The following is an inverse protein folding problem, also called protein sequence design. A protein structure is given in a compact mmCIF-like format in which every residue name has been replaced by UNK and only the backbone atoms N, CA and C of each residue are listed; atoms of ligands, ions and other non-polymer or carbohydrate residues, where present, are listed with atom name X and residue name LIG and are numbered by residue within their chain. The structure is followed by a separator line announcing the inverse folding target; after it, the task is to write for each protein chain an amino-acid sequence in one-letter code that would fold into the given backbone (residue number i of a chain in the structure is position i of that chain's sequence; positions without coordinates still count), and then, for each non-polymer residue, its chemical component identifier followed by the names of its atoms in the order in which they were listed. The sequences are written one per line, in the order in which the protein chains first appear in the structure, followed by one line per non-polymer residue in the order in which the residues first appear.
data_IF_312396327011
#
_entry.id   IF_312396327011
#
_cell.length_a   1.000
_cell.length_b   1.000
_cell.length_c   1.000
_cell.angle_alpha   90.00
_cell.angle_beta   90.00
_cell.angle_gamma   90.00
#
_symmetry.space_group_name_H-M   'P 1'
#
loop_
_entity.id
_entity.type
_entity.pdbx_description
1 polymer ?
#
# COMPACT_ATOMS: atom_id res chain seq x y z
N UNK A 1 -25.64 -32.35 10.76
CA UNK A 1 -25.21 -31.27 10.40
C UNK A 1 -26.07 -30.41 11.38
N UNK A 2 -24.98 -30.06 12.57
CA UNK A 2 -25.45 -28.52 13.78
C UNK A 2 -24.19 -27.92 14.23
N UNK A 3 -23.29 -29.31 14.42
CA UNK A 3 -21.90 -29.10 15.13
C UNK A 3 -21.03 -27.72 14.32
N UNK A 4 -21.15 -28.20 13.01
CA UNK A 4 -19.94 -27.35 12.31
C UNK A 4 -20.59 -26.05 11.71
N UNK A 5 -22.25 -25.55 12.47
CA UNK A 5 -22.81 -23.80 12.41
C UNK A 5 -22.01 -23.64 13.44
N UNK A 6 -21.57 -24.19 14.42
CA UNK A 6 -21.54 -23.68 15.63
C UNK A 6 -19.97 -23.20 15.89
N UNK A 7 -19.06 -23.67 15.21
CA UNK A 7 -17.84 -23.47 14.86
C UNK A 7 -17.11 -22.47 13.77
N UNK A 8 -18.25 -22.42 13.29
CA UNK A 8 -18.25 -21.01 12.34
C UNK A 8 -18.75 -19.81 12.79
N UNK A 9 -19.38 -19.91 13.94
CA UNK A 9 -19.64 -18.78 14.41
C UNK A 9 -18.84 -18.51 15.56
N UNK A 10 -18.05 -19.17 16.10
CA UNK A 10 -16.90 -18.52 17.07
C UNK A 10 -16.09 -18.91 16.29
N UNK A 11 -15.70 -18.86 15.39
CA UNK A 11 -14.40 -18.54 14.65
C UNK A 11 -14.50 -16.82 14.68
N UNK A 12 -15.51 -16.88 14.10
CA UNK A 12 -15.91 -15.43 13.85
C UNK A 12 -16.09 -14.28 14.78
N UNK A 13 -16.13 -14.93 15.92
CA UNK A 13 -15.80 -14.17 16.78
C UNK A 13 -15.02 -13.46 17.64
N UNK A 14 -13.85 -14.66 17.42
CA UNK A 14 -12.18 -14.50 18.22
C UNK A 14 -11.33 -14.11 16.87
N UNK A 15 -12.21 -13.17 15.91
CA UNK A 15 -11.36 -12.16 14.71
C UNK A 15 -11.91 -10.92 15.43
N UNK A 16 -13.18 -10.62 15.36
CA UNK A 16 -13.43 -9.30 16.23
C UNK A 16 -12.62 -8.41 17.75
N UNK A 17 -11.91 -9.73 18.01
CA UNK A 17 -11.43 -9.32 19.40
C UNK A 17 -9.73 -9.19 19.65
N UNK A 18 -9.07 -9.71 18.51
CA UNK A 18 -7.61 -9.65 18.52
C UNK A 18 -7.55 -7.70 17.70
N UNK A 19 -8.10 -7.43 17.24
CA UNK A 19 -8.07 -5.47 16.73
C UNK A 19 -7.77 -4.48 17.92
N UNK A 20 -8.13 -5.56 19.59
CA UNK A 20 -7.72 -4.41 20.78
C UNK A 20 -5.88 -4.81 21.29
N UNK A 21 -5.41 -4.05 21.66
CA UNK A 21 -4.04 -3.72 22.17
C UNK A 21 -2.55 -4.06 21.82
N UNK A 22 -2.14 -3.04 21.09
CA UNK A 22 -0.79 -2.61 21.03
C UNK A 22 -1.47 -1.19 21.49
N UNK A 23 -0.26 -1.31 22.73
CA UNK A 23 -0.34 0.43 23.37
C UNK A 23 0.68 1.53 22.83
N UNK A 24 0.55 2.17 22.27
CA UNK A 24 1.74 3.70 22.30
C UNK A 24 1.36 4.32 23.30
N UNK A 25 2.27 4.75 24.40
CA UNK A 25 2.08 5.96 25.02
C UNK A 25 2.35 7.03 24.53
N UNK A 26 2.02 8.32 24.14
CA UNK A 26 2.29 9.34 24.21
C UNK A 26 2.24 10.28 25.53
N UNK A 27 2.91 10.71 26.03
CA UNK A 27 2.62 11.61 27.41
C UNK A 27 2.00 13.07 27.05
N UNK A 28 1.30 12.95 28.13
CA UNK A 28 0.27 14.41 28.15
C UNK A 28 0.37 15.19 29.11
N UNK A 29 2.14 16.16 28.79
CA UNK A 29 1.92 17.42 29.16
C UNK A 29 1.04 18.08 29.35
N UNK A 30 0.26 18.59 30.79
CA UNK A 30 -1.35 19.04 30.66
C UNK A 30 -0.01 20.26 31.17
N UNK A 31 0.16 21.37 30.39
CA UNK A 31 0.05 22.72 31.01
C UNK A 31 -1.47 23.66 30.75
N UNK A 32 -2.10 23.75 31.50
CA UNK A 32 -3.01 25.04 31.47
C UNK A 32 -2.90 26.28 31.44
N UNK A 33 -3.51 26.73 30.03
CA UNK A 33 -3.66 28.14 30.26
C UNK A 33 -4.73 28.47 29.59
N UNK A 34 -5.82 29.20 30.13
CA UNK A 34 -6.81 29.57 29.78
C UNK A 34 -6.94 30.56 28.41
N UNK A 35 -7.17 30.42 27.06
CA UNK A 35 -7.10 31.40 26.34
C UNK A 35 -8.58 32.00 27.03
N UNK A 36 -7.94 33.59 26.88
CA UNK A 36 -9.32 34.70 26.53
C UNK A 36 -10.05 34.71 25.49
N UNK A 37 -11.15 34.84 25.62
CA UNK A 37 -11.85 35.08 24.60
C UNK A 37 -11.33 35.79 23.26
N UNK A 38 -10.52 35.65 21.95
CA UNK A 38 -10.40 36.15 21.05
C UNK A 38 -12.05 36.21 19.77
N UNK A 39 -11.67 37.30 19.53
CA UNK A 39 -13.34 37.76 18.90
C UNK A 39 -12.89 37.17 17.72
N UNK A 40 -14.62 36.56 17.16
CA UNK A 40 -14.39 35.82 16.23
C UNK A 40 -14.68 36.77 14.89
N UNK A 41 -14.02 36.55 14.07
CA UNK A 41 -13.78 37.33 12.78
C UNK A 41 -14.24 36.46 11.96
N UNK A 42 -15.50 37.12 11.22
CA UNK A 42 -16.11 36.05 10.27
C UNK A 42 -15.64 35.67 9.45
N UNK A 43 -15.39 34.43 9.15
CA UNK A 43 -14.59 33.83 8.09
C UNK A 43 -15.35 34.01 7.11
N UNK A 44 -14.91 35.16 6.14
CA UNK A 44 -15.88 35.12 4.54
C UNK A 44 -14.92 33.70 3.91
N UNK A 45 -15.40 32.61 3.91
CA UNK A 45 -15.51 31.58 3.09
C UNK A 45 -15.45 31.76 1.53
N UNK A 46 -14.09 32.63 0.82
CA UNK A 46 -14.79 33.22 -0.43
C UNK A 46 -14.90 31.62 -1.07
N UNK A 47 -16.00 31.40 -1.97
CA UNK A 47 -16.50 30.14 -2.88
C UNK A 47 -15.03 29.91 -3.77
N UNK A 48 -14.26 29.02 -3.62
CA UNK A 48 -13.60 28.55 -4.63
C UNK A 48 -14.78 27.98 -5.96
N UNK A 49 -14.17 29.08 -6.72
CA UNK A 49 -14.80 28.95 -8.38
C UNK A 49 -14.88 27.52 -8.71
N UNK A 50 -16.22 26.95 -8.63
CA UNK A 50 -16.89 25.74 -9.43
C UNK A 50 -15.43 25.53 -10.35
N UNK A 51 -15.55 25.87 -10.91
CA UNK A 51 -14.36 25.27 -11.91
C UNK A 51 -12.96 24.66 -11.40
N UNK A 52 -12.38 25.84 -10.90
CA UNK A 52 -11.32 25.50 -9.54
C UNK A 52 -11.37 23.86 -8.67
N UNK A 53 -12.43 23.89 -8.29
CA UNK A 53 -13.03 22.19 -7.33
C UNK A 53 -12.90 21.21 -8.67
N UNK A 54 -13.72 21.77 -9.57
CA UNK A 54 -13.35 20.06 -10.59
C UNK A 54 -12.69 19.82 -11.09
N UNK A 55 -11.39 20.89 -11.57
CA UNK A 55 -10.45 21.02 -12.17
C UNK A 55 -9.22 19.78 -11.17
N UNK A 56 -9.12 20.67 -10.30
CA UNK A 56 -8.77 19.25 -8.92
C UNK A 56 -8.97 18.05 -8.53
N UNK A 57 -10.24 17.69 -8.48
CA UNK A 57 -11.14 16.77 -8.32
C UNK A 57 -10.49 16.03 -9.53
N UNK A 58 -10.53 16.19 -10.85
CA UNK A 58 -9.92 15.39 -12.36
C UNK A 58 -8.50 15.18 -11.94
N UNK A 59 -7.82 15.93 -11.86
CA UNK A 59 -6.23 15.99 -11.70
C UNK A 59 -5.80 14.68 -10.24
N UNK A 60 -6.84 14.87 -9.51
CA UNK A 60 -6.68 14.04 -8.32
C UNK A 60 -6.91 12.87 -8.59
N UNK A 61 -8.43 12.13 -9.77
CA UNK A 61 -8.25 11.17 -10.10
C UNK A 61 -7.50 10.69 -11.07
N UNK A 62 -6.90 11.67 -11.70
CA UNK A 62 -5.22 10.78 -13.18
C UNK A 62 -4.74 10.69 -12.48
N UNK A 63 -3.88 11.01 -11.15
CA UNK A 63 -2.82 10.92 -10.50
C UNK A 63 -3.17 9.22 -9.80
N UNK A 64 -4.30 9.17 -9.12
CA UNK A 64 -4.80 7.91 -8.55
C UNK A 64 -4.87 6.58 -9.65
N UNK A 65 -5.23 7.26 -11.04
CA UNK A 65 -5.56 5.90 -11.50
C UNK A 65 -3.96 5.97 -12.49
N UNK A 66 -3.23 7.02 -12.44
CA UNK A 66 -1.64 6.56 -13.26
C UNK A 66 -0.85 6.00 -12.08
N UNK A 67 -1.24 6.08 -11.40
CA UNK A 67 -0.36 5.32 -9.95
C UNK A 67 -0.63 3.75 -9.53
N UNK A 68 -2.58 3.68 -9.99
CA UNK A 68 -2.88 2.16 -10.44
C UNK A 68 -2.07 1.42 -11.28
N UNK A 69 -3.00 2.00 -12.30
CA UNK A 69 -1.98 1.70 -13.54
C UNK A 69 -0.87 0.81 -13.07
N UNK A 70 0.38 1.91 -13.21
CA UNK A 70 1.91 1.17 -12.36
C UNK A 70 1.44 0.24 -11.55
N UNK A 71 1.12 0.61 -10.47
CA UNK A 71 0.88 -0.96 -9.80
C UNK A 71 0.32 -1.95 -10.51
N UNK A 72 -0.92 -1.60 -11.06
CA UNK A 72 -0.89 -3.26 -11.76
C UNK A 72 -0.21 -3.82 -12.36
N UNK A 73 0.37 -2.89 -13.61
CA UNK A 73 1.69 -3.04 -14.46
C UNK A 73 3.02 -3.95 -13.27
N UNK A 74 3.10 -3.51 -12.20
CA UNK A 74 4.15 -4.00 -11.62
C UNK A 74 3.85 -5.43 -11.26
N UNK A 75 2.73 -5.92 -10.35
CA UNK A 75 2.16 -6.76 -9.66
C UNK A 75 2.09 -8.04 -11.19
N UNK A 76 1.68 -7.64 -12.70
CA UNK A 76 1.74 -8.61 -13.62
C UNK A 76 3.13 -8.79 -13.61
N UNK A 77 4.16 -8.03 -13.96
CA UNK A 77 5.53 -8.08 -14.10
C UNK A 77 6.04 -8.55 -13.01
N UNK A 78 5.66 -8.72 -11.84
CA UNK A 78 6.20 -9.59 -10.73
C UNK A 78 5.84 -11.10 -11.31
N UNK A 79 4.58 -11.23 -12.06
CA UNK A 79 4.07 -12.91 -11.68
C UNK A 79 4.80 -13.51 -12.75
N UNK A 80 5.03 -13.09 -13.85
CA UNK A 80 5.70 -13.53 -14.99
C UNK A 80 7.23 -13.52 -14.67
N UNK A 81 8.07 -12.36 -13.64
CA UNK A 81 9.04 -12.58 -12.83
C UNK A 81 9.25 -13.74 -11.89
N UNK A 82 8.05 -14.49 -11.21
CA UNK A 82 8.30 -15.97 -10.56
C UNK A 82 8.14 -17.23 -11.37
N UNK A 83 7.37 -16.61 -12.65
CA UNK A 83 7.39 -17.36 -13.68
C UNK A 83 8.48 -18.30 -14.12
N UNK A 84 9.48 -17.17 -14.39
CA UNK A 84 10.78 -17.21 -15.13
C UNK A 84 11.47 -18.09 -13.77
N UNK A 85 11.31 -17.44 -12.65
CA UNK A 85 12.51 -18.21 -11.58
C UNK A 85 12.23 -19.53 -11.13
N UNK A 86 10.51 -19.82 -11.42
CA UNK A 86 9.98 -21.01 -11.16
C UNK A 86 10.92 -22.01 -12.16
N UNK A 87 11.50 -21.40 -13.51
CA UNK A 87 11.69 -22.37 -14.90
C UNK A 87 13.38 -22.19 -14.64
N UNK A 88 13.78 -21.75 -13.46
CA UNK A 88 15.07 -21.54 -13.24
C UNK A 88 16.10 -20.65 -14.35
N UNK A 89 14.79 -19.82 -15.24
CA UNK A 89 15.33 -18.52 -16.17
C UNK A 89 15.73 -17.38 -15.01
N UNK A 90 16.93 -17.18 -14.47
CA UNK A 90 17.34 -16.67 -13.36
C UNK A 90 17.55 -14.54 -13.94
N UNK A 91 17.75 -15.23 -15.60
CA UNK A 91 18.10 -13.83 -15.83
C UNK A 91 17.21 -12.88 -16.47
N UNK A 92 15.88 -13.52 -16.78
CA UNK A 92 14.95 -12.51 -17.27
C UNK A 92 13.79 -12.70 -15.58
N UNK A 93 13.98 -13.63 -14.58
CA UNK A 93 13.12 -13.47 -13.18
C UNK A 93 14.15 -12.47 -12.62
N UNK A 94 14.96 -11.94 -12.99
CA UNK A 94 15.75 -10.51 -12.24
C UNK A 94 15.77 -9.40 -12.57
N UNK A 95 15.38 -9.48 -14.08
CA UNK A 95 14.96 -8.10 -15.20
C UNK A 95 13.56 -8.25 -14.94
N UNK A 96 12.70 -9.11 -14.63
CA UNK A 96 11.36 -8.53 -14.68
C UNK A 96 11.00 -8.17 -13.70
N UNK A 97 11.85 -8.99 -12.00
CA UNK A 97 11.24 -7.93 -10.90
C UNK A 97 11.82 -6.63 -11.00
N UNK A 98 13.03 -6.48 -11.55
CA UNK A 98 13.60 -5.07 -11.69
C UNK A 98 13.04 -4.07 -12.18
N UNK A 99 12.08 -4.63 -13.45
CA UNK A 99 11.16 -2.96 -13.87
C UNK A 99 10.05 -3.55 -13.20
N UNK A 100 9.31 -4.42 -12.90
CA UNK A 100 8.16 -4.34 -12.15
C UNK A 100 8.78 -3.33 -10.72
N UNK A 101 9.71 -3.26 -10.21
CA UNK A 101 10.43 -2.31 -9.19
C UNK A 101 10.36 -0.94 -9.57
N UNK A 102 10.57 -1.20 -11.04
CA UNK A 102 10.63 0.68 -11.46
C UNK A 102 9.06 1.51 -11.62
N UNK A 103 8.32 0.37 -12.17
CA UNK A 103 6.61 0.35 -12.12
C UNK A 103 6.31 0.79 -10.65
N UNK A 104 6.71 -0.08 -9.63
CA UNK A 104 6.15 0.56 -8.59
C UNK A 104 6.55 1.88 -8.01
N UNK A 105 8.04 2.11 -8.01
CA UNK A 105 8.89 3.20 -7.83
C UNK A 105 7.72 4.62 -8.87
N UNK A 106 7.58 4.56 -10.02
CA UNK A 106 6.24 5.11 -11.23
C UNK A 106 4.75 5.59 -9.92
N UNK A 107 5.02 4.54 -9.47
CA UNK A 107 3.28 4.24 -8.95
C UNK A 107 3.13 5.13 -7.57
N UNK A 108 4.19 4.88 -6.66
CA UNK A 108 4.54 6.19 -5.99
C UNK A 108 4.55 7.69 -5.86
N UNK A 109 5.00 7.92 -7.36
CA UNK A 109 5.49 9.30 -7.62
C UNK A 109 4.24 9.65 -7.99
N UNK A 110 3.21 9.27 -8.31
CA UNK A 110 1.78 9.28 -8.84
C UNK A 110 1.03 9.53 -7.71
N UNK A 111 1.20 8.53 -6.51
CA UNK A 111 0.19 8.72 -5.19
C UNK A 111 0.91 9.69 -4.73
N UNK A 112 2.04 9.80 -4.45
CA UNK A 112 2.43 11.16 -3.85
C UNK A 112 2.05 12.80 -4.39
N UNK A 113 2.07 12.66 -5.50
CA UNK A 113 1.19 13.90 -6.08
C UNK A 113 0.26 14.19 -6.02
N UNK A 114 -0.66 13.01 -5.86
CA UNK A 114 -2.37 13.26 -5.08
C UNK A 114 -2.15 14.18 -3.95
N UNK A 115 -1.37 14.42 -3.48
CA UNK A 115 -1.80 15.18 -2.38
C UNK A 115 -1.37 16.90 -2.43
N UNK A 116 -1.08 17.23 -3.45
CA UNK A 116 -0.80 18.52 -4.37
C UNK A 116 -2.70 18.99 -4.45
N UNK A 117 -3.65 18.21 -4.47
CA UNK A 117 -5.14 18.35 -5.21
C UNK A 117 -5.80 17.77 -4.04
N UNK A 118 -5.44 17.22 -3.21
CA UNK A 118 -6.15 16.53 -2.00
C UNK A 118 -7.27 17.86 -1.31
N UNK A 119 -8.59 17.68 -1.23
CA UNK A 119 -9.10 18.40 -0.50
C UNK A 119 -9.88 17.97 0.62
N UNK A 120 -9.85 16.83 0.99
CA UNK A 120 -10.12 16.33 2.51
C UNK A 120 -9.17 15.63 3.19
N UNK A 121 -9.02 15.18 4.70
CA UNK A 121 -8.39 14.53 5.23
C UNK A 121 -8.19 13.08 4.67
N UNK A 122 -9.21 12.44 4.82
CA UNK A 122 -9.78 11.24 3.47
C UNK A 122 -8.59 11.11 2.02
N UNK A 123 -8.68 12.36 1.39
CA UNK A 123 -8.28 12.57 0.11
C UNK A 123 -6.39 12.13 0.62
N UNK A 124 -5.91 12.77 1.59
CA UNK A 124 -4.61 12.95 2.04
C UNK A 124 -4.39 11.53 2.50
N UNK A 125 -4.86 10.88 3.53
CA UNK A 125 -4.66 10.22 3.75
C UNK A 125 -4.80 8.88 3.05
N UNK A 126 -5.33 8.73 1.57
CA UNK A 126 -5.51 7.79 0.61
C UNK A 126 -4.46 7.64 -0.08
N UNK A 127 -3.83 9.05 -0.53
CA UNK A 127 -2.29 9.02 -1.36
C UNK A 127 -1.38 8.56 -0.42
N UNK A 128 -1.26 9.17 0.70
CA UNK A 128 -0.42 8.02 2.15
C UNK A 128 -0.41 6.77 1.74
N UNK A 129 -1.39 6.45 1.88
CA UNK A 129 -1.80 4.56 1.90
C UNK A 129 -1.43 4.02 0.46
N UNK A 130 -1.92 4.61 -0.94
CA UNK A 130 -1.05 4.32 -1.63
C UNK A 130 0.04 4.20 -1.96
N UNK A 131 0.70 5.24 -1.72
CA UNK A 131 2.24 5.71 -1.55
C UNK A 131 2.97 4.37 -0.63
N UNK A 132 2.54 4.22 0.58
CA UNK A 132 2.96 3.36 1.56
C UNK A 132 2.73 2.03 1.00
N UNK A 133 2.02 1.69 -0.08
CA UNK A 133 1.42 0.30 -0.20
C UNK A 133 2.72 0.01 -1.64
N UNK A 134 2.53 1.13 -2.68
CA UNK A 134 3.83 1.00 -3.62
C UNK A 134 5.14 0.97 -2.92
N UNK A 135 5.66 1.62 -1.85
CA UNK A 135 6.85 2.07 -1.00
C UNK A 135 7.44 0.23 -0.75
N UNK A 136 6.57 -0.44 0.44
CA UNK A 136 6.84 -1.81 0.54
C UNK A 136 6.33 -2.58 -0.37
N UNK A 137 6.03 -2.86 -1.62
CA UNK A 137 6.19 -3.18 -2.76
C UNK A 137 7.35 -3.27 -3.04
N UNK A 138 8.39 -1.83 -3.30
CA UNK A 138 9.00 -1.49 -4.07
C UNK A 138 10.50 -2.64 -3.02
N UNK A 139 10.35 -2.42 -1.73
CA UNK A 139 11.08 -3.09 -0.64
C UNK A 139 11.21 -4.53 -1.01
N UNK A 140 9.62 -5.21 -0.75
CA UNK A 140 9.75 -6.93 -1.58
C UNK A 140 10.41 -7.12 -2.82
N UNK A 141 9.96 -6.18 -4.14
CA UNK A 141 10.71 -6.75 -5.10
C UNK A 141 12.34 -6.45 -5.06
N UNK A 142 12.88 -6.18 -4.42
CA UNK A 142 14.22 -5.63 -4.25
C UNK A 142 14.82 -6.89 -3.30
N UNK A 143 14.39 -7.06 -2.25
CA UNK A 143 14.68 -8.55 -1.80
C UNK A 143 13.98 -9.97 -2.78
N UNK A 144 13.02 -9.96 -3.38
CA UNK A 144 12.88 -11.10 -4.16
C UNK A 144 14.20 -10.94 -5.22
N UNK A 145 14.59 -10.06 -5.68
CA UNK A 145 15.56 -9.81 -6.76
C UNK A 145 16.82 -10.43 -6.32
N UNK A 146 17.15 -10.05 -5.10
CA UNK A 146 18.39 -10.71 -4.28
C UNK A 146 18.05 -12.27 -3.59
N UNK A 147 17.10 -12.49 -3.31
CA UNK A 147 16.45 -13.85 -3.42
C UNK A 147 17.22 -14.82 -4.63
N UNK A 148 16.63 -14.52 -5.97
CA UNK A 148 16.74 -14.89 -7.16
C UNK A 148 18.24 -15.10 -7.71
N UNK A 149 19.19 -13.68 -7.27
CA UNK A 149 20.70 -13.82 -7.27
C UNK A 149 20.93 -15.09 -6.57
N UNK A 150 20.76 -14.83 -5.30
CA UNK A 150 21.43 -15.80 -4.18
C UNK A 150 20.96 -17.48 -4.62
N UNK A 151 19.97 -17.71 -5.30
CA UNK A 151 19.29 -18.84 -5.78
C UNK A 151 20.22 -19.49 -6.69
N UNK A 152 20.22 -18.44 -7.85
CA UNK A 152 21.40 -19.00 -8.70
C UNK A 152 22.72 -18.93 -7.83
N UNK A 153 22.99 -17.88 -7.41
CA UNK A 153 24.69 -18.58 -6.38
C UNK A 153 24.72 -20.38 -5.94
N UNK A 154 23.80 -20.35 -5.27
CA UNK A 154 23.51 -21.64 -4.81
C UNK A 154 23.50 -22.52 -5.60
N UNK A 155 22.60 -22.44 -6.71
CA UNK A 155 22.66 -23.77 -8.00
C UNK A 155 24.10 -24.14 -8.75
N UNK A 156 25.16 -23.02 -8.96
CA UNK A 156 25.66 -23.30 -9.49
C UNK A 156 26.86 -24.19 -8.27
N UNK A 157 26.92 -24.19 -6.87
CA UNK A 157 27.60 -24.51 -5.89
C UNK A 157 27.34 -26.28 -5.85
N UNK A 158 28.31 -27.08 -5.15
CA UNK A 158 27.90 -28.36 -4.76
C UNK A 158 27.29 -28.38 -3.90
N UNK A 159 26.84 -29.87 -3.34
CA UNK A 159 25.68 -29.71 -2.20
C UNK A 159 26.32 -29.88 -1.13
N UNK A 160 27.03 -29.97 -0.42
CA UNK A 160 28.21 -29.62 0.12
C UNK A 160 28.66 -28.01 0.93
N UNK A 161 28.29 -27.73 -0.58
CA UNK A 161 28.92 -25.86 -0.02
C UNK A 161 27.59 -25.24 -0.38
N UNK A 162 26.29 -25.70 -0.55
CA UNK A 162 25.85 -24.69 -0.39
C UNK A 162 24.95 -24.27 1.10
N UNK A 163 24.28 -22.85 1.02
CA UNK A 163 24.24 -22.31 2.51
C UNK A 163 23.20 -21.40 2.53
N UNK A 164 21.38 -21.88 2.51
CA UNK A 164 20.55 -21.11 2.32
C UNK A 164 20.18 -20.18 3.23
N UNK A 165 21.26 -19.75 4.40
CA UNK A 165 20.61 -18.56 5.37
C UNK A 165 20.58 -17.53 4.56
N UNK A 166 21.56 -17.18 3.75
CA UNK A 166 21.12 -16.05 2.84
C UNK A 166 19.64 -15.64 1.97
N UNK A 167 19.54 -16.59 1.58
CA UNK A 167 18.26 -17.09 0.06
C UNK A 167 16.92 -16.66 1.19
N UNK A 168 17.06 -17.70 2.72
CA UNK A 168 15.68 -17.67 3.74
C UNK A 168 15.76 -16.04 4.28
N UNK A 169 16.57 -15.55 4.56
CA UNK A 169 16.86 -14.21 5.05
C UNK A 169 15.75 -13.34 3.86
N UNK A 170 16.42 -13.19 2.89
CA UNK A 170 16.01 -12.17 1.84
C UNK A 170 14.34 -12.66 1.60
N UNK A 171 13.86 -13.64 1.16
CA UNK A 171 12.69 -14.25 1.10
C UNK A 171 12.08 -13.92 2.51
N UNK A 172 12.37 -14.06 3.52
CA UNK A 172 11.96 -13.45 4.80
C UNK A 172 11.63 -11.48 4.84
N UNK A 173 12.34 -11.09 4.37
CA UNK A 173 12.49 -9.90 4.20
C UNK A 173 11.08 -9.64 3.12
N UNK A 174 10.90 -9.80 1.80
CA UNK A 174 10.42 -10.08 0.92
C UNK A 174 8.98 -10.11 1.59
N UNK A 175 8.65 -10.97 1.93
CA UNK A 175 7.19 -11.34 2.77
C UNK A 175 7.04 -10.44 3.96
N UNK A 176 7.99 -10.17 4.69
CA UNK A 176 7.71 -8.92 5.55
C UNK A 176 6.78 -7.90 4.89
N UNK A 177 7.79 -7.26 4.03
CA UNK A 177 7.20 -6.58 3.18
C UNK A 177 5.96 -6.81 1.92
N UNK A 178 6.02 -7.79 1.68
CA UNK A 178 4.51 -7.57 1.09
C UNK A 178 3.24 -7.72 1.96
N UNK A 179 3.51 -8.44 3.41
CA UNK A 179 2.75 -7.98 4.27
C UNK A 179 2.23 -6.64 4.78
N UNK A 180 2.84 -5.86 5.03
CA UNK A 180 3.09 -4.72 4.89
C UNK A 180 2.50 -4.11 3.57
N UNK A 181 2.59 -4.41 2.89
CA UNK A 181 1.78 -3.62 1.54
C UNK A 181 0.18 -3.89 1.60
N UNK A 182 -0.25 -5.08 2.03
CA UNK A 182 -1.45 -5.50 2.32
C UNK A 182 -2.07 -4.88 3.02
N UNK A 183 -1.55 -4.71 4.45
CA UNK A 183 -2.44 -4.29 4.84
C UNK A 183 -2.38 -2.89 5.00
N UNK A 184 -1.54 -1.54 4.41
CA UNK A 184 -1.70 -0.85 3.57
C UNK A 184 -2.78 -0.72 2.72
N UNK A 185 -2.45 -1.11 1.48
CA UNK A 185 -3.76 -1.24 0.57
C UNK A 185 -5.00 -1.29 1.21
N UNK A 186 -5.28 -2.16 1.83
CA UNK A 186 -6.39 -2.44 2.31
C UNK A 186 -7.30 -1.31 3.60
N UNK A 187 -6.03 -0.32 3.91
CA UNK A 187 -6.56 0.83 4.80
C UNK A 187 -7.05 1.79 3.16
N UNK A 188 -5.86 1.77 2.07
CA UNK A 188 -6.43 2.76 0.70
C UNK A 188 -7.40 2.42 0.31
N UNK A 189 -7.83 1.14 -0.31
CA UNK A 189 -9.12 0.67 -0.72
C UNK A 189 -10.23 1.23 0.29
N UNK A 190 -10.21 1.02 1.84
CA UNK A 190 -11.28 1.24 2.69
C UNK A 190 -11.27 3.18 2.54
N UNK A 191 -10.31 3.76 2.23
CA UNK A 191 -10.90 4.90 2.43
C UNK A 191 -11.10 5.82 1.24
N UNK A 192 -10.68 5.31 -0.25
CA UNK A 192 -11.22 5.51 -1.44
C UNK A 192 -12.65 5.54 -1.45
N UNK A 193 -13.04 4.11 -1.19
CA UNK A 193 -14.96 4.23 -0.72
C UNK A 193 -15.39 5.32 -0.01
N UNK A 194 -14.75 6.19 0.77
CA UNK A 194 -15.17 7.14 1.45
C UNK A 194 -15.23 8.76 0.84
N UNK A 195 -14.37 8.42 -0.01
CA UNK A 195 -13.58 9.90 -1.05
C UNK A 195 -15.08 10.05 -2.04
N UNK A 196 -14.63 11.44 -2.44
CA UNK A 196 -15.81 11.84 -3.83
C UNK A 196 -15.59 10.72 -4.70
N UNK A 197 -14.44 10.16 -4.99
CA UNK A 197 -14.33 9.27 -6.20
C UNK A 197 -14.86 7.73 -6.04
N UNK A 198 -14.85 7.28 -4.65
CA UNK A 198 -15.35 5.66 -4.59
C UNK A 198 -16.99 6.28 -4.50
N UNK A 199 -17.71 7.84 -3.77
CA UNK A 199 -18.95 7.72 -4.07
C UNK A 199 -19.53 8.07 -5.28
N UNK A 200 -18.99 8.78 -6.33
CA UNK A 200 -19.17 8.61 -7.74
C UNK A 200 -19.39 7.52 -8.14
N UNK A 201 -18.87 6.28 -8.34
CA UNK A 201 -18.30 5.34 -8.72
C UNK A 201 -19.89 4.32 -8.45
N UNK A 202 -19.99 4.36 -7.18
CA UNK A 202 -21.33 4.04 -6.53
C UNK A 202 -22.80 4.07 -7.40
N UNK A 203 -22.98 5.39 -7.39
CA UNK A 203 -23.76 6.15 -8.18
C UNK A 203 -23.81 5.50 -9.78
N UNK A 204 -23.29 5.39 -10.13
CA UNK A 204 -23.46 4.99 -11.37
C UNK A 204 -23.53 3.67 -11.66
N UNK A 205 -23.07 2.88 -10.68
CA UNK A 205 -23.39 0.63 -10.44
C UNK A 205 -24.94 0.90 -9.65
N UNK A 206 -25.84 1.76 -9.44
CA UNK A 206 -27.12 1.44 -9.28
C UNK A 206 -28.20 1.55 -9.95
#
# INVERSE_FOLDING_TARGET
MKFARLLLVALLVLIVLSSGCVGFVRDTYRNVVSPTPSATVPVTSTPIPINQSIERQYNYADRLNAGLMNYNNAIVTANESRIAYESANWETATAEITQAKAYMEQARTAFNSMKAFASTADETALSEKWNETAYYETQAFEYMNLSYQEARYQASRTFAEQNPIKYNYYVGQANYYISLAKQSRSEAEALEMRTFIGQQGRVISS
#
